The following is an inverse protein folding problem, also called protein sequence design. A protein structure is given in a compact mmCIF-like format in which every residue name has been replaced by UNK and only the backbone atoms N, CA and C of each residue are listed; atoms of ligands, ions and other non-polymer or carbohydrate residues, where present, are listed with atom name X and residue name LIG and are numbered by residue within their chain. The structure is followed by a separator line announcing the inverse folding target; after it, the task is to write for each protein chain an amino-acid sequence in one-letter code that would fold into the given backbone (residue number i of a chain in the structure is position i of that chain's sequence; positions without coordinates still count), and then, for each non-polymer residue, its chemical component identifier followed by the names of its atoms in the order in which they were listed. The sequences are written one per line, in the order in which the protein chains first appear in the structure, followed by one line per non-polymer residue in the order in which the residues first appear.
data_IF_431993297469
#
_entry.id   IF_431993297469
#
_cell.length_a   1.000
_cell.length_b   1.000
_cell.length_c   1.000
_cell.angle_alpha   90.00
_cell.angle_beta   90.00
_cell.angle_gamma   90.00
#
_symmetry.space_group_name_H-M   'P 1'
#
loop_
_entity.id
_entity.type
_entity.pdbx_description
1 polymer ?
#
# COMPACT_ATOMS: atom_id res chain seq x y z
N UNK A 1 80.02 49.43 -28.11
CA UNK A 1 78.84 49.43 -26.88
C UNK A 1 77.65 49.45 -27.25
N UNK A 2 76.96 47.80 -26.92
CA UNK A 2 75.81 47.55 -26.93
C UNK A 2 74.14 47.68 -25.93
N UNK A 3 73.34 48.53 -26.56
CA UNK A 3 72.29 48.77 -25.96
C UNK A 3 71.39 47.61 -25.96
N UNK A 4 71.49 46.67 -24.70
CA UNK A 4 70.02 45.75 -24.96
C UNK A 4 68.36 46.39 -24.36
N UNK A 5 67.84 46.23 -25.20
CA UNK A 5 66.19 46.53 -25.51
C UNK A 5 65.55 45.50 -24.35
N UNK A 6 65.10 45.97 -23.57
CA UNK A 6 64.51 44.53 -22.18
C UNK A 6 63.00 44.97 -22.81
N UNK A 7 62.48 44.35 -23.78
CA UNK A 7 60.89 44.50 -24.60
C UNK A 7 60.07 43.43 -22.81
N UNK A 8 59.46 44.31 -22.44
CA UNK A 8 58.53 43.70 -20.98
C UNK A 8 57.18 43.40 -21.89
N UNK A 9 56.62 41.88 -21.39
CA UNK A 9 55.94 41.48 -21.90
C UNK A 9 54.74 41.39 -20.76
N UNK A 10 53.67 42.25 -20.31
CA UNK A 10 52.50 42.33 -20.05
C UNK A 10 51.51 41.30 -20.15
N UNK A 11 51.71 40.19 -19.41
CA UNK A 11 50.51 39.31 -19.79
C UNK A 11 49.33 39.78 -18.90
N UNK A 12 48.90 40.14 -19.85
CA UNK A 12 46.76 40.56 -19.56
C UNK A 12 46.44 39.33 -18.62
N UNK A 13 46.66 38.97 -17.76
CA UNK A 13 45.49 38.25 -17.01
C UNK A 13 43.79 38.59 -17.33
N UNK A 14 43.69 38.03 -17.93
CA UNK A 14 42.09 38.18 -18.52
C UNK A 14 41.25 37.26 -16.89
N UNK A 15 40.90 37.56 -16.11
CA UNK A 15 40.13 36.84 -14.70
C UNK A 15 38.62 36.56 -15.70
N UNK A 16 38.73 35.57 -15.90
CA UNK A 16 37.08 34.85 -16.64
C UNK A 16 36.31 35.25 -14.97
N UNK A 17 35.47 35.96 -15.42
CA UNK A 17 34.39 35.84 -14.41
C UNK A 17 33.44 35.05 -14.53
N UNK A 18 34.19 34.24 -13.27
CA UNK A 18 32.51 32.99 -13.22
C UNK A 18 30.97 33.51 -13.54
N UNK A 19 30.67 33.39 -14.09
CA UNK A 19 29.05 33.50 -14.42
C UNK A 19 28.58 32.48 -13.31
N UNK A 20 28.08 32.73 -12.75
CA UNK A 20 27.18 31.93 -11.70
C UNK A 20 26.05 31.31 -12.83
N UNK A 21 26.01 30.43 -12.99
CA UNK A 21 25.03 29.92 -13.89
C UNK A 21 23.70 29.47 -12.58
N UNK A 22 22.62 30.33 -12.55
CA UNK A 22 22.02 30.20 -12.29
C UNK A 22 21.02 29.47 -13.08
N UNK A 23 21.08 28.24 -12.64
CA UNK A 23 19.95 27.00 -13.12
C UNK A 23 18.88 27.94 -12.93
N UNK A 24 18.04 28.16 -14.07
CA UNK A 24 16.60 28.25 -13.91
C UNK A 24 16.28 27.34 -13.38
N UNK A 25 15.63 27.18 -12.33
CA UNK A 25 14.93 26.41 -11.11
C UNK A 25 13.67 26.15 -11.51
N UNK A 26 13.41 25.74 -12.42
CA UNK A 26 11.79 25.38 -13.31
C UNK A 26 11.33 25.26 -12.04
N UNK A 27 10.01 25.79 -11.25
CA UNK A 27 9.54 25.98 -10.12
C UNK A 27 8.80 24.26 -10.30
N UNK A 28 9.36 23.59 -9.69
CA UNK A 28 9.15 21.91 -9.49
C UNK A 28 7.42 21.79 -8.76
N UNK A 29 6.70 21.84 -10.10
CA UNK A 29 5.09 21.76 -9.66
C UNK A 29 4.85 20.46 -8.91
N UNK A 30 4.56 20.21 -8.04
CA UNK A 30 4.13 19.15 -7.51
C UNK A 30 2.31 18.40 -8.02
N UNK A 31 2.41 17.78 -9.45
CA UNK A 31 1.55 17.11 -10.12
C UNK A 31 0.47 16.27 -8.91
N UNK A 32 1.16 15.78 -8.13
CA UNK A 32 0.76 14.58 -7.59
C UNK A 32 -0.84 15.05 -7.07
N UNK A 33 -0.67 16.49 -6.57
CA UNK A 33 -2.16 17.34 -5.97
C UNK A 33 -2.98 17.27 -7.05
N UNK A 34 -2.98 16.82 -8.23
CA UNK A 34 -4.17 16.65 -9.26
C UNK A 34 -4.67 15.15 -9.63
N UNK A 35 -3.63 14.05 -8.76
CA UNK A 35 -4.78 12.76 -9.06
C UNK A 35 -5.09 12.69 -7.58
N UNK A 36 -6.49 11.94 -7.68
CA UNK A 36 -7.33 11.88 -7.26
C UNK A 36 -7.44 10.17 -7.41
N UNK A 37 -6.75 8.95 -6.23
CA UNK A 37 -7.08 7.73 -6.17
C UNK A 37 -8.12 7.01 -6.25
N UNK A 38 -9.77 7.72 -5.65
CA UNK A 38 -10.89 7.25 -6.02
C UNK A 38 -11.39 7.74 -7.22
N UNK A 39 -11.15 8.38 -8.11
CA UNK A 39 -11.49 8.03 -9.56
C UNK A 39 -11.30 6.67 -10.19
N UNK A 40 -12.58 5.96 -10.14
CA UNK A 40 -12.75 4.74 -10.49
C UNK A 40 -12.93 3.57 -10.16
N UNK A 41 -12.96 4.16 -8.50
CA UNK A 41 -13.33 2.93 -7.56
C UNK A 41 -14.83 2.71 -7.41
N UNK A 42 -15.54 3.90 -7.74
CA UNK A 42 -17.10 3.69 -7.72
C UNK A 42 -17.87 2.90 -9.49
N UNK A 43 -19.08 2.96 -9.67
CA UNK A 43 -19.39 1.91 -10.70
C UNK A 43 -19.24 0.68 -10.96
N UNK A 44 -18.83 0.79 -12.46
CA UNK A 44 -18.03 0.02 -13.22
C UNK A 44 -16.51 0.12 -13.55
N UNK A 45 -15.55 0.92 -12.22
CA UNK A 45 -14.81 1.44 -12.51
C UNK A 45 -13.82 0.48 -11.92
N UNK A 46 -13.86 -0.55 -11.52
CA UNK A 46 -12.91 -1.75 -11.00
C UNK A 46 -11.29 -0.89 -10.96
N UNK A 47 -11.41 -0.04 -10.21
CA UNK A 47 -10.13 0.31 -9.42
C UNK A 47 -10.07 0.44 -7.81
N UNK A 48 -9.15 0.60 -7.36
CA UNK A 48 -8.93 1.01 -5.69
C UNK A 48 -8.08 1.88 -5.39
N UNK A 49 -8.27 2.62 -4.29
CA UNK A 49 -7.51 3.80 -3.75
C UNK A 49 -6.30 3.60 -3.17
N UNK A 50 -5.64 2.58 -3.01
CA UNK A 50 -4.43 2.15 -1.87
C UNK A 50 -3.40 2.67 -2.54
N UNK A 51 -2.07 2.64 -2.11
CA UNK A 51 -0.95 2.96 -2.14
C UNK A 51 -0.38 1.96 -2.77
N UNK A 52 0.35 2.73 -4.33
CA UNK A 52 0.76 1.91 -5.43
C UNK A 52 2.36 2.64 -5.86
N UNK A 53 3.10 2.07 -6.59
CA UNK A 53 4.35 3.03 -7.02
C UNK A 53 4.01 3.09 -8.42
N UNK A 54 4.60 3.70 -9.53
CA UNK A 54 4.70 3.34 -10.73
C UNK A 54 5.45 2.16 -10.88
N UNK A 55 4.86 1.05 -11.63
CA UNK A 55 5.50 -0.28 -11.85
C UNK A 55 5.81 -0.78 -10.43
N UNK A 56 5.31 -0.57 -9.30
CA UNK A 56 5.29 -1.31 -8.17
C UNK A 56 4.76 -2.72 -8.40
N UNK A 57 5.52 -3.71 -7.78
CA UNK A 57 4.74 -4.97 -7.54
C UNK A 57 3.71 -5.15 -6.34
N UNK A 58 3.65 -4.02 -5.58
CA UNK A 58 2.70 -3.89 -4.90
C UNK A 58 1.68 -3.41 -4.79
N UNK A 59 0.25 -3.54 -4.52
CA UNK A 59 -0.76 -2.67 -4.42
C UNK A 59 -1.53 -2.60 -2.98
N UNK A 60 -0.85 -1.76 -2.13
CA UNK A 60 -1.70 -1.99 -0.41
C UNK A 60 -2.79 -1.43 -0.59
N UNK A 61 -3.92 -2.22 -0.50
CA UNK A 61 -4.84 -0.99 -0.51
C UNK A 61 -6.53 -2.11 0.78
N UNK A 62 -7.40 -1.36 0.97
CA UNK A 62 -8.58 -1.70 1.45
C UNK A 62 -8.78 -2.97 0.99
N UNK A 63 -9.58 -3.63 1.12
CA UNK A 63 -10.90 -4.93 1.28
C UNK A 63 -12.23 -4.41 1.65
N UNK A 64 -13.08 -4.41 1.00
CA UNK A 64 -14.60 -4.40 1.25
C UNK A 64 -15.10 -5.77 1.15
N UNK A 65 -14.54 -6.93 0.47
CA UNK A 65 -15.46 -7.90 0.44
C UNK A 65 -15.83 -8.80 -0.86
N UNK A 66 -16.20 -9.56 -0.94
CA UNK A 66 -17.26 -9.72 -2.07
C UNK A 66 -18.58 -9.30 -2.39
N UNK A 67 -19.03 -8.80 -2.94
CA UNK A 67 -20.42 -8.24 -3.32
C UNK A 67 -20.83 -8.37 -4.75
N UNK A 68 -20.29 -8.57 -5.78
CA UNK A 68 -20.28 -8.64 -6.93
C UNK A 68 -19.36 -8.47 -7.80
N UNK A 69 -19.50 -8.40 -9.40
CA UNK A 69 -18.40 -7.99 -10.05
C UNK A 69 -17.83 -6.89 -10.09
N UNK A 70 -18.92 -5.79 -9.57
CA UNK A 70 -17.88 -4.01 -9.15
C UNK A 70 -16.94 -3.85 -7.79
N UNK A 71 -17.03 -5.47 -7.01
CA UNK A 71 -16.09 -5.50 -6.25
C UNK A 71 -14.62 -6.28 -6.61
N UNK A 72 -14.66 -6.47 -7.63
CA UNK A 72 -13.33 -7.23 -8.64
C UNK A 72 -12.02 -6.93 -8.04
N UNK A 73 -11.62 -5.57 -8.21
CA UNK A 73 -10.49 -4.32 -7.22
C UNK A 73 -10.49 -4.78 -6.18
N UNK A 74 -11.08 -5.16 -5.40
CA UNK A 74 -10.98 -5.54 -3.73
C UNK A 74 -11.82 -4.47 -2.93
N UNK A 75 -12.03 -3.48 -3.76
CA UNK A 75 -12.73 -1.96 -3.21
C UNK A 75 -13.95 -1.58 -3.83
N UNK A 76 -15.24 -0.88 -3.58
CA UNK A 76 -15.99 -0.23 -4.11
C UNK A 76 -16.04 1.14 -3.19
N UNK A 77 -16.26 2.24 -4.08
CA UNK A 77 -16.53 3.07 -3.05
C UNK A 77 -17.66 3.53 -2.62
N UNK A 78 -18.88 2.82 -2.82
CA UNK A 78 -20.58 2.97 -2.39
C UNK A 78 -20.41 1.95 -1.07
N UNK A 79 -19.28 1.10 -1.23
CA UNK A 79 -19.51 0.74 0.54
C UNK A 79 -18.36 1.68 1.83
N UNK A 80 -18.88 0.78 3.09
CA UNK A 80 -18.70 1.33 4.23
C UNK A 80 -17.97 0.55 5.30
N UNK A 81 -17.66 -0.59 4.95
CA UNK A 81 -17.33 -2.39 5.79
C UNK A 81 -15.80 -2.24 4.77
N UNK A 82 -15.12 -2.63 5.90
CA UNK A 82 -13.52 -3.04 5.54
C UNK A 82 -13.40 -4.13 5.81
N UNK A 83 -12.56 -5.56 5.46
CA UNK A 83 -12.49 -6.26 6.04
C UNK A 83 -10.74 -6.53 6.46
N UNK A 84 -10.15 -5.60 5.39
CA UNK A 84 -8.56 -5.75 5.91
C UNK A 84 -8.16 -4.87 4.77
N UNK A 85 -6.55 -5.06 4.41
CA UNK A 85 -5.87 -4.26 3.58
C UNK A 85 -4.92 -5.61 2.81
N UNK A 86 -5.25 -6.10 1.89
CA UNK A 86 -4.28 -6.48 1.13
C UNK A 86 -3.17 -6.46 0.38
N UNK A 87 -2.32 -6.85 -0.30
CA UNK A 87 -1.54 -6.29 -0.91
C UNK A 87 -0.61 -6.32 -2.20
N UNK A 88 -1.89 -7.16 -3.10
CA UNK A 88 -2.29 -7.84 -4.73
C UNK A 88 -3.51 -7.00 -4.87
N UNK A 89 -3.81 -6.24 -6.21
CA UNK A 89 -4.70 -5.88 -6.63
C UNK A 89 -4.50 -5.54 -8.28
N UNK A 90 -5.40 -6.20 -9.17
CA UNK A 90 -5.97 -5.88 -10.66
C UNK A 90 -6.91 -4.54 -10.13
N UNK A 91 -6.60 -3.34 -11.51
CA UNK A 91 -7.06 -2.22 -11.78
C UNK A 91 -7.82 -2.58 -13.12
N UNK A 92 -8.93 -1.91 -13.01
CA UNK A 92 -9.48 -1.47 -14.04
C UNK A 92 -9.41 -3.02 -15.26
N UNK A 93 -9.96 -3.83 -14.57
CA UNK A 93 -9.87 -5.06 -15.59
C UNK A 93 -11.44 -6.34 -15.78
N UNK A 94 -12.18 -6.01 -14.33
CA UNK A 94 -13.42 -6.65 -14.17
C UNK A 94 -13.08 -7.78 -13.62
N UNK A 95 -11.72 -8.02 -13.38
CA UNK A 95 -11.64 -9.41 -13.22
C UNK A 95 -11.57 -9.48 -11.73
N UNK A 96 -12.25 -10.59 -11.13
CA UNK A 96 -11.46 -10.63 -9.21
C UNK A 96 -10.76 -11.78 -9.29
N UNK A 97 -9.57 -11.34 -9.01
CA UNK A 97 -8.53 -12.07 -8.75
C UNK A 97 -7.46 -11.74 -7.32
N UNK A 98 -6.69 -11.86 -7.37
CA UNK A 98 -5.10 -11.58 -6.05
C UNK A 98 -6.03 -11.30 -4.99
N UNK A 99 -6.06 -10.20 -4.17
CA UNK A 99 -5.90 -9.80 -2.84
C UNK A 99 -5.34 -10.64 -1.71
N UNK A 100 -4.46 -10.74 -2.18
CA UNK A 100 -3.15 -11.93 -1.45
C UNK A 100 -3.00 -11.59 -0.28
N UNK A 101 -2.38 -11.45 0.59
CA UNK A 101 -2.07 -11.34 2.14
C UNK A 101 -2.33 -10.22 2.44
N UNK A 102 -3.89 -10.28 3.18
CA UNK A 102 -4.34 -9.65 4.01
C UNK A 102 -4.10 -9.26 4.99
N UNK A 103 -3.91 -8.06 5.80
CA UNK A 103 -3.95 -7.60 7.12
C UNK A 103 -5.23 -6.96 7.83
N UNK A 104 -5.93 -7.44 8.98
CA UNK A 104 -6.34 -6.87 9.41
C UNK A 104 -6.25 -6.09 10.76
N UNK A 105 -5.87 -5.10 11.70
CA UNK A 105 -5.82 -4.44 12.38
C UNK A 105 -6.96 -4.63 13.78
N UNK A 106 -6.88 -5.09 15.07
CA UNK A 106 -8.04 -5.44 15.97
C UNK A 106 -7.49 -5.32 17.36
N UNK A 107 -8.42 -5.03 18.31
CA UNK A 107 -7.95 -4.38 19.77
C UNK A 107 -8.87 -5.18 20.76
N UNK A 108 -9.46 -6.63 19.96
CA UNK A 108 -10.51 -7.16 20.55
C UNK A 108 -10.36 -8.78 20.18
N UNK A 109 -10.70 -9.78 20.85
CA UNK A 109 -10.77 -10.95 20.46
C UNK A 109 -11.84 -10.93 19.57
N UNK A 110 -11.43 -12.00 18.72
CA UNK A 110 -12.33 -12.33 17.73
C UNK A 110 -12.61 -14.08 17.44
N UNK A 111 -13.47 -15.00 17.22
CA UNK A 111 -13.82 -15.84 16.55
C UNK A 111 -13.07 -16.02 15.17
N UNK A 112 -12.02 -16.43 15.20
CA UNK A 112 -11.11 -17.29 13.50
C UNK A 112 -11.66 -18.28 13.19
N UNK A 113 -12.50 -19.12 14.41
CA UNK A 113 -13.26 -20.49 13.10
C UNK A 113 -15.04 -20.29 13.12
N UNK A 114 -15.27 -18.80 13.34
CA UNK A 114 -16.61 -18.55 12.50
C UNK A 114 -16.80 -19.18 11.41
N UNK A 115 -17.99 -19.70 11.16
CA UNK A 115 -18.10 -20.13 9.38
C UNK A 115 -18.64 -18.45 9.21
N UNK A 116 -17.68 -17.93 7.79
CA UNK A 116 -17.98 -17.46 7.15
C UNK A 116 -18.64 -17.48 5.49
N UNK A 117 -20.12 -16.88 5.73
CA UNK A 117 -20.51 -16.95 4.50
C UNK A 117 -20.98 -16.22 3.71
N UNK A 118 -20.42 -14.65 4.01
CA UNK A 118 -20.39 -13.73 3.35
C UNK A 118 -19.35 -12.69 4.07
N UNK A 119 -19.37 -11.42 3.32
CA UNK A 119 -18.44 -10.56 4.23
C UNK A 119 -19.27 -10.09 5.59
N UNK A 120 -20.37 -9.78 5.71
CA UNK A 120 -20.79 -9.50 6.88
C UNK A 120 -21.19 -10.60 8.03
N UNK A 121 -20.41 -11.94 7.92
CA UNK A 121 -19.95 -12.74 8.63
C UNK A 121 -18.53 -12.29 9.34
N UNK A 122 -17.30 -11.69 8.39
CA UNK A 122 -16.55 -12.13 8.46
C UNK A 122 -16.29 -11.24 10.24
N UNK A 123 -15.75 -11.75 11.39
CA UNK A 123 -15.65 -11.62 12.23
C UNK A 123 -14.35 -10.34 12.79
N UNK A 124 -13.96 -9.97 12.22
CA UNK A 124 -12.70 -8.73 12.17
C UNK A 124 -13.25 -7.95 11.41
N UNK A 125 -14.35 -7.55 10.64
CA UNK A 125 -14.58 -6.43 9.74
C UNK A 125 -14.98 -5.49 10.62
N UNK A 126 -14.88 -4.55 10.24
CA UNK A 126 -14.60 -2.78 10.81
C UNK A 126 -15.64 -1.67 9.41
N UNK A 127 -16.96 -0.92 9.96
CA UNK A 127 -17.69 -0.27 9.28
C UNK A 127 -16.37 1.55 8.93
N UNK A 128 -16.36 1.95 8.36
CA UNK A 128 -15.65 3.55 7.94
C UNK A 128 -16.67 4.16 7.52
N UNK A 129 -16.03 5.33 7.14
CA UNK A 129 -16.78 6.70 6.74
C UNK A 129 -15.33 6.91 5.64
N UNK A 130 -16.27 7.32 4.20
CA UNK A 130 -15.27 8.38 3.39
C UNK A 130 -15.27 9.85 4.39
N UNK A 131 -15.72 10.11 5.27
CA UNK A 131 -14.84 11.68 5.64
C UNK A 131 -14.12 11.40 6.40
N UNK A 132 -13.33 10.30 6.46
CA UNK A 132 -12.77 9.73 7.68
C UNK A 132 -11.40 8.87 6.52
N UNK A 133 -11.52 9.24 5.16
CA UNK A 133 -10.78 8.20 4.15
C UNK A 133 -10.28 8.94 3.80
N UNK A 134 -8.81 8.81 3.28
CA UNK A 134 -7.90 9.33 2.88
C UNK A 134 -7.13 8.86 1.46
N UNK A 135 -6.73 9.20 0.26
CA UNK A 135 -5.98 8.69 -0.52
C UNK A 135 -5.41 9.71 -1.29
N UNK A 136 -3.98 10.02 -1.48
CA UNK A 136 -2.96 10.13 -2.43
C UNK A 136 -2.08 9.32 -3.05
N UNK A 137 -1.54 9.73 -4.20
CA UNK A 137 -0.11 9.01 -4.73
C UNK A 137 0.59 8.29 -3.46
N UNK A 138 0.69 7.17 -3.42
CA UNK A 138 1.38 6.50 -2.53
C UNK A 138 1.08 6.11 -1.13
N UNK A 139 0.06 7.37 -0.86
CA UNK A 139 -0.84 6.72 0.24
C UNK A 139 -2.08 6.28 0.61
N UNK A 140 -2.41 5.72 1.28
CA UNK A 140 -4.13 5.54 1.74
C UNK A 140 -4.15 5.79 3.68
N UNK A 141 -5.04 6.06 3.87
CA UNK A 141 -5.71 6.33 5.39
C UNK A 141 -7.19 6.10 5.85
N UNK A 142 -8.17 5.59 6.68
CA UNK A 142 -9.18 5.39 7.29
C UNK A 142 -8.58 4.98 8.70
N UNK A 143 -9.95 5.81 8.77
CA UNK A 143 -10.22 5.60 10.51
C UNK A 143 -11.23 4.07 10.54
N UNK A 144 -10.77 2.84 11.07
CA UNK A 144 -11.42 1.40 11.40
C UNK A 144 -12.83 1.99 12.71
N UNK A 145 -13.68 2.12 12.31
CA UNK A 145 -15.02 2.24 13.68
C UNK A 145 -15.13 1.60 14.61
N UNK A 146 -15.02 0.25 14.31
CA UNK A 146 -15.34 -0.80 15.53
C UNK A 146 -14.14 -1.24 16.28
N UNK A 147 -13.18 -0.88 15.99
CA UNK A 147 -12.21 -1.06 16.62
C UNK A 147 -11.48 0.51 16.92
N UNK A 148 -11.87 1.47 16.68
CA UNK A 148 -11.29 3.15 16.75
C UNK A 148 -9.66 2.98 16.07
N UNK A 149 -9.45 2.31 15.18
CA UNK A 149 -7.86 2.26 15.03
C UNK A 149 -7.86 3.07 13.13
N UNK A 150 -6.29 3.58 13.23
CA UNK A 150 -6.35 4.59 12.53
C UNK A 150 -5.47 3.44 11.74
N UNK A 151 -5.69 3.62 10.18
CA UNK A 151 -4.79 2.24 9.79
C UNK A 151 -4.36 3.48 8.15
N UNK A 152 -2.60 3.68 8.49
CA UNK A 152 -2.06 4.27 7.26
C UNK A 152 -1.38 3.18 6.59
N UNK A 153 -1.26 3.35 5.43
CA UNK A 153 -0.94 2.43 4.36
C UNK A 153 0.29 3.37 3.43
N UNK A 154 1.20 2.77 2.58
CA UNK A 154 2.21 2.98 1.85
C UNK A 154 2.83 2.19 1.18
N UNK A 155 3.57 2.28 0.38
CA UNK A 155 4.49 1.38 -0.56
C UNK A 155 5.69 1.62 -0.59
N UNK A 156 6.22 0.76 -1.36
CA UNK A 156 7.42 1.04 -2.61
C UNK A 156 7.33 -0.27 -3.63
N UNK A 157 8.42 -0.24 -4.31
CA UNK A 157 8.43 -1.47 -5.98
C UNK A 157 8.43 -2.76 -5.26
N UNK A 158 8.25 -2.94 -3.70
CA UNK A 158 8.17 -4.55 -3.11
C UNK A 158 7.55 -4.52 -1.92
N UNK A 159 7.63 -3.56 -1.01
CA UNK A 159 7.62 -3.02 0.62
C UNK A 159 6.30 -2.64 0.97
N UNK A 160 4.96 -3.91 1.40
CA UNK A 160 3.94 -2.15 1.79
C UNK A 160 4.31 -1.97 3.29
N UNK A 161 3.99 -1.14 3.65
CA UNK A 161 4.18 -0.51 5.67
C UNK A 161 3.02 -0.35 5.55
N UNK A 162 2.59 -0.80 6.82
CA UNK A 162 1.59 -0.06 7.73
C UNK A 162 1.54 -0.15 8.80
N UNK A 163 0.86 1.29 9.45
CA UNK A 163 0.56 1.95 10.63
C UNK A 163 -0.53 1.56 11.51
N UNK A 164 -0.63 1.55 12.54
CA UNK A 164 -1.73 0.92 13.17
C UNK A 164 -1.47 1.88 14.29
N UNK A 165 -2.32 2.93 14.34
CA UNK A 165 -2.82 3.74 15.51
C UNK A 165 -3.70 3.17 16.50
N UNK A 166 -3.37 2.69 17.75
CA UNK A 166 -4.58 2.21 18.28
C UNK A 166 -4.90 3.23 19.79
N UNK A 167 -5.79 3.11 20.28
CA UNK A 167 -6.03 3.66 21.23
C UNK A 167 -5.47 3.58 22.92
N UNK A 168 -4.93 4.50 23.70
CA UNK A 168 -3.70 4.18 24.90
C UNK A 168 -4.48 2.57 25.37
N UNK A 169 -3.59 1.97 26.27
CA UNK A 169 -4.18 0.28 26.69
C UNK A 169 -4.89 -0.24 26.05
N UNK A 170 -4.89 -0.11 24.64
CA UNK A 170 -5.70 -1.09 23.88
C UNK A 170 -4.64 -2.50 23.27
N UNK A 171 -5.15 -3.75 23.34
CA UNK A 171 -5.06 -4.61 22.54
C UNK A 171 -4.23 -4.27 21.79
N UNK A 172 -3.36 -4.49 21.33
CA UNK A 172 -2.61 -4.77 19.45
C UNK A 172 -2.59 -5.74 18.97
N UNK A 173 -3.42 -6.04 17.99
CA UNK A 173 -3.51 -7.58 17.54
C UNK A 173 -3.80 -7.10 15.88
N UNK A 174 -3.08 -7.99 14.95
CA UNK A 174 -3.25 -8.19 13.49
C UNK A 174 -3.41 -9.46 12.96
N UNK A 175 -5.11 -9.56 12.62
CA UNK A 175 -5.36 -10.59 12.04
C UNK A 175 -4.64 -10.82 10.46
N UNK A 176 -4.00 -11.92 10.19
CA UNK A 176 -3.36 -12.21 8.85
C UNK A 176 -4.34 -13.31 7.90
N UNK A 177 -4.82 -12.99 7.30
CA UNK A 177 -5.36 -13.68 6.27
C UNK A 177 -5.49 -14.07 5.16
N UNK A 178 -4.77 -15.33 4.79
CA UNK A 178 -4.10 -16.03 3.88
C UNK A 178 -5.46 -17.05 2.88
N UNK A 179 -6.65 -17.05 3.73
CA UNK A 179 -7.81 -17.73 2.60
C UNK A 179 -8.90 -17.34 2.14
N UNK A 180 -8.87 -15.57 2.65
CA UNK A 180 -9.57 -14.75 1.38
C UNK A 180 -9.53 -14.95 0.04
N UNK A 181 -10.25 -14.94 -1.04
CA UNK A 181 -10.43 -15.11 -1.87
C UNK A 181 -11.25 -14.13 -2.71
N UNK A 182 -11.09 -13.54 -3.66
CA UNK A 182 -12.81 -13.29 -4.40
C UNK A 182 -12.88 -13.34 -5.53
N UNK A 183 -14.21 -13.70 -5.96
CA UNK A 183 -14.61 -14.66 -7.13
C UNK A 183 -14.56 -15.39 -7.41
N UNK A 184 -13.00 -15.83 -8.40
CA UNK A 184 -12.71 -17.19 -9.00
C UNK A 184 -11.46 -17.78 -7.75
N UNK A 185 -10.48 -16.55 -7.46
CA UNK A 185 -9.45 -17.18 -6.87
C UNK A 185 -10.05 -18.36 -5.24
N UNK A 186 -9.07 -19.35 -5.78
CA UNK A 186 -9.24 -20.11 -4.14
C UNK A 186 -7.50 -20.22 -3.84
N UNK A 187 -7.77 -19.70 -3.00
CA UNK A 187 -6.80 -20.64 -1.91
C UNK A 187 -6.11 -21.87 -2.18
N UNK A 188 -5.21 -22.71 -2.33
CA UNK A 188 -5.16 -24.08 -2.15
C UNK A 188 -3.78 -24.49 -1.87
N UNK A 189 -2.87 -23.62 -1.01
CA UNK A 189 -2.28 -23.91 0.31
C UNK A 189 -1.46 -22.42 0.43
N UNK A 190 -1.56 -22.42 2.08
CA UNK A 190 -0.84 -21.66 2.80
C UNK A 190 -0.27 -21.86 4.16
N UNK A 191 1.20 -20.88 4.50
CA UNK A 191 1.40 -21.24 5.40
C UNK A 191 2.49 -19.80 6.11
N UNK A 192 2.52 -19.93 7.63
CA UNK A 192 2.88 -18.87 8.48
C UNK A 192 4.01 -19.74 8.92
N UNK A 193 4.94 -19.02 9.39
CA UNK A 193 5.88 -19.57 10.18
C UNK A 193 6.71 -17.99 10.67
N UNK A 194 6.76 -18.24 12.35
CA UNK A 194 7.64 -17.06 12.85
C UNK A 194 8.94 -17.73 12.89
N UNK A 195 10.05 -16.43 12.31
CA UNK A 195 11.06 -16.79 12.12
C UNK A 195 11.89 -16.27 13.13
N UNK A 196 11.60 -15.14 14.32
CA UNK A 196 11.85 -14.51 15.37
C UNK A 196 10.69 -13.52 16.19
N UNK A 197 11.25 -13.38 17.04
CA UNK A 197 10.20 -12.61 18.23
C UNK A 197 9.54 -11.30 17.33
N UNK A 198 10.04 -10.67 16.18
CA UNK A 198 9.08 -9.81 15.38
C UNK A 198 8.83 -9.99 14.20
N UNK A 199 8.95 -10.83 13.26
CA UNK A 199 9.74 -11.75 11.82
C UNK A 199 8.57 -12.68 11.78
N UNK A 200 7.35 -13.24 11.02
CA UNK A 200 7.20 -13.58 9.98
C UNK A 200 7.47 -13.77 8.75
N UNK A 201 7.43 -15.08 8.20
CA UNK A 201 7.67 -15.32 6.85
C UNK A 201 5.88 -16.50 6.68
N UNK A 202 5.68 -16.22 5.02
CA UNK A 202 4.78 -17.29 4.86
C UNK A 202 4.56 -17.38 3.24
N UNK A 203 3.61 -18.00 3.13
CA UNK A 203 3.25 -18.40 1.37
C UNK A 203 1.88 -18.31 1.23
N UNK A 204 1.20 -17.76 0.08
CA UNK A 204 0.31 -18.11 -0.57
C UNK A 204 -0.24 -18.45 -1.62
N UNK A 205 -0.35 -19.90 -2.08
CA UNK A 205 -0.55 -20.20 -3.31
C UNK A 205 -2.42 -20.12 -3.32
N UNK A 206 -2.65 -19.76 -4.90
CA UNK A 206 -3.64 -19.61 -5.13
C UNK A 206 -4.08 -20.41 -6.73
N UNK A 207 -5.18 -20.54 -6.77
CA UNK A 207 -6.15 -20.64 -8.44
C UNK A 207 -7.08 -19.73 -8.89
N UNK A 208 -7.02 -19.17 -9.87
CA UNK A 208 -7.98 -17.92 -10.60
C UNK A 208 -7.98 -17.93 -11.56
N UNK A 209 -7.80 -16.81 -11.82
CA UNK A 209 -7.75 -16.20 -13.48
C UNK A 209 -6.21 -16.91 -13.57
N UNK A 210 -5.27 -16.12 -12.54
CA UNK A 210 -3.72 -16.98 -12.67
C UNK A 210 -3.96 -18.55 -12.41
N UNK A 211 -3.92 -19.30 -13.13
CA UNK A 211 -3.83 -20.80 -12.84
C UNK A 211 -3.25 -21.85 -12.02
N UNK A 212 -1.76 -20.55 -11.40
CA UNK A 212 -0.97 -21.56 -10.83
C UNK A 212 -0.29 -20.09 -10.01
N UNK A 213 -0.83 -19.39 -8.86
CA UNK A 213 0.09 -18.02 -8.69
C UNK A 213 0.52 -18.47 -7.09
N UNK A 214 1.69 -17.80 -6.79
CA UNK A 214 2.60 -18.49 -5.49
C UNK A 214 2.64 -16.88 -5.32
N UNK A 215 2.53 -16.51 -4.26
CA UNK A 215 3.21 -15.30 -3.16
C UNK A 215 3.67 -15.59 -1.79
N UNK A 216 5.09 -15.48 -1.84
CA UNK A 216 5.91 -15.37 -0.40
C UNK A 216 6.05 -13.96 -0.33
N UNK A 217 6.21 -13.91 1.09
CA UNK A 217 6.03 -12.61 2.00
C UNK A 217 7.21 -13.08 3.05
N UNK A 218 7.39 -11.65 3.81
CA UNK A 218 7.94 -11.78 5.37
C UNK A 218 7.54 -10.43 5.88
N UNK A 219 6.97 -11.16 6.82
CA UNK A 219 6.59 -9.52 7.53
C UNK A 219 6.88 -9.18 8.80
N UNK A 220 7.57 -7.85 9.09
CA UNK A 220 7.88 -7.81 10.57
C UNK A 220 7.15 -6.51 11.18
N UNK A 221 7.51 -7.13 12.78
CA UNK A 221 6.48 -5.87 13.35
C UNK A 221 7.40 -5.22 14.06
N UNK A 222 7.08 -3.92 14.45
CA UNK A 222 8.01 -3.10 15.63
C UNK A 222 7.87 -3.42 16.82
N UNK A 223 6.80 -4.21 17.30
CA UNK A 223 6.71 -4.89 18.61
C UNK A 223 7.09 -6.44 18.45
N UNK A 224 7.20 -7.06 19.76
CA UNK A 224 7.40 -8.91 19.60
C UNK A 224 5.94 -9.48 19.27
N UNK A 225 5.73 -10.45 18.76
CA UNK A 225 4.34 -10.71 18.58
C UNK A 225 4.60 -12.20 19.64
N UNK A 226 3.52 -11.58 21.03
CA UNK A 226 3.05 -12.60 21.21
C UNK A 226 2.41 -14.26 21.41
N UNK A 227 2.47 -15.18 21.69
CA UNK A 227 2.16 -16.64 21.52
C UNK A 227 1.39 -16.99 22.43
#
# INVERSE_FOLDING_TARGET
ISILFLIGILVGMSSCKNSKNEKDTIPQINLTKFVDPFIGTGGHGHTYPGATVPFGMLQVSPDNGTSGWDWCSGYHYSDSISIGFSHLHLSGTGIGDLTDIRLMPINKKVDLAAEVKTRDDVPYKSFYSHNEENASPGYYSVQLKDFNIKAELTSNLRTGFHKYTFAENDTQSVVIDLGFAINWDKTTASKISVIDAATISGFRHSTGWAKNQKVFFVARFSKPIEK
#
